data_IF_008191540704
#
_entry.id   IF_008191540704
#
_cell.length_a   1.000
_cell.length_b   1.000
_cell.length_c   1.000
_cell.angle_alpha   90.00
_cell.angle_beta   90.00
_cell.angle_gamma   90.00
#
_symmetry.space_group_name_H-M   'P 1'
#
loop_
_entity.id
_entity.type
_entity.pdbx_description
1 polymer ?
#
# COMPACT_ATOMS: atom_id res chain seq x y z
N UNK A 1 -34.95 -15.58 13.19
CA UNK A 1 -36.15 -14.33 13.82
C UNK A 1 -36.87 -14.69 12.70
N UNK A 2 -38.44 -15.00 12.98
CA UNK A 2 -39.36 -15.22 12.51
C UNK A 2 -40.33 -13.76 12.28
N UNK A 3 -40.30 -13.30 11.24
CA UNK A 3 -41.27 -12.03 10.91
C UNK A 3 -42.38 -12.43 10.34
N UNK A 4 -43.31 -12.75 11.52
CA UNK A 4 -44.66 -12.98 11.00
C UNK A 4 -45.46 -12.51 10.53
N UNK A 5 -45.35 -11.20 11.11
CA UNK A 5 -46.19 -10.10 10.91
C UNK A 5 -45.12 -8.75 11.44
N UNK A 6 -45.00 -8.54 9.91
CA UNK A 6 -44.55 -6.91 9.74
C UNK A 6 -46.11 -6.32 9.18
N UNK A 7 -46.27 -5.39 9.90
CA UNK A 7 -46.98 -4.58 9.45
C UNK A 7 -46.40 -3.31 9.11
N UNK A 8 -47.32 -3.03 7.61
CA UNK A 8 -46.51 -2.16 6.45
C UNK A 8 -47.15 -0.48 6.84
N UNK A 9 -46.59 -0.27 8.10
CA UNK A 9 -46.89 1.25 8.42
C UNK A 9 -45.95 2.10 8.03
N UNK A 10 -46.52 3.74 7.92
CA UNK A 10 -45.33 4.73 7.62
C UNK A 10 -44.04 4.89 8.02
N UNK A 11 -43.97 3.89 9.81
CA UNK A 11 -42.84 4.43 10.96
C UNK A 11 -42.01 3.12 10.65
N UNK A 12 -42.46 2.00 9.84
CA UNK A 12 -41.61 0.58 9.34
C UNK A 12 -41.06 1.16 8.31
N UNK A 13 -42.03 1.47 7.35
CA UNK A 13 -41.27 1.99 5.48
C UNK A 13 -40.20 3.20 6.32
N UNK A 14 -40.12 3.91 6.81
CA UNK A 14 -39.69 4.98 7.34
C UNK A 14 -38.28 4.34 7.33
N UNK A 15 -38.14 3.75 8.94
CA UNK A 15 -36.70 2.80 8.93
C UNK A 15 -36.37 1.96 8.17
N UNK A 16 -36.95 1.16 7.13
CA UNK A 16 -36.19 0.30 6.06
C UNK A 16 -35.67 1.17 5.30
N UNK A 17 -36.52 2.29 4.77
CA UNK A 17 -35.82 3.56 4.10
C UNK A 17 -33.98 4.02 4.74
N UNK A 18 -34.45 4.55 5.74
CA UNK A 18 -33.32 4.60 6.54
C UNK A 18 -32.05 3.81 6.45
N UNK A 19 -32.32 2.29 6.44
CA UNK A 19 -31.15 1.23 6.41
C UNK A 19 -30.80 1.09 4.72
N UNK A 20 -31.86 1.11 3.93
CA UNK A 20 -31.58 1.43 2.74
C UNK A 20 -30.45 2.39 2.56
N UNK A 21 -30.77 3.27 2.82
CA UNK A 21 -29.43 4.49 2.45
C UNK A 21 -28.39 4.52 3.54
N UNK A 22 -28.62 3.92 4.19
CA UNK A 22 -27.13 3.33 5.47
C UNK A 22 -26.62 2.57 4.84
N UNK A 23 -27.14 1.24 4.14
CA UNK A 23 -26.65 0.34 3.26
C UNK A 23 -25.80 0.82 1.98
N UNK A 24 -26.27 1.71 1.36
CA UNK A 24 -25.94 2.16 0.29
C UNK A 24 -24.40 3.18 0.37
N UNK A 25 -24.76 4.08 1.76
CA UNK A 25 -23.51 4.87 2.14
C UNK A 25 -22.11 3.46 2.37
N UNK A 26 -22.28 2.57 3.27
CA UNK A 26 -21.70 1.93 3.90
C UNK A 26 -21.07 1.18 2.48
N UNK A 27 -22.00 0.86 1.38
CA UNK A 27 -21.42 0.11 -0.34
C UNK A 27 -20.09 0.94 -0.50
N UNK A 28 -20.96 2.63 -0.77
CA UNK A 28 -19.99 3.57 -1.49
C UNK A 28 -18.63 3.35 -0.70
N UNK A 29 -18.52 3.45 0.70
CA UNK A 29 -17.44 3.77 1.40
C UNK A 29 -16.38 2.27 1.54
N UNK A 30 -17.24 0.90 1.46
CA UNK A 30 -16.07 -0.01 1.30
C UNK A 30 -15.50 0.33 -0.26
N UNK A 31 -16.33 0.45 -1.14
CA UNK A 31 -15.79 0.25 -2.52
C UNK A 31 -14.57 1.45 -2.62
N UNK A 32 -14.86 3.08 -2.00
CA UNK A 32 -14.03 3.69 -1.76
C UNK A 32 -12.48 3.27 -1.39
N UNK A 33 -13.07 2.65 0.28
CA UNK A 33 -11.50 2.15 0.83
C UNK A 33 -10.98 0.97 -0.26
N UNK A 34 -11.89 -0.05 -0.41
CA UNK A 34 -11.11 -0.84 -1.64
C UNK A 34 -10.42 -0.84 -2.66
N UNK A 35 -11.12 0.43 -3.53
CA UNK A 35 -10.18 1.10 -4.72
C UNK A 35 -8.63 1.75 -4.02
N UNK A 36 -8.84 2.57 -2.54
CA UNK A 36 -7.27 3.14 -2.26
C UNK A 36 -6.43 2.08 -1.93
N UNK A 37 -7.07 0.91 -1.08
CA UNK A 37 -6.12 -0.12 -1.17
C UNK A 37 -5.20 -0.45 -2.08
N UNK A 38 -5.83 -0.93 -3.50
CA UNK A 38 -5.15 -1.33 -4.58
C UNK A 38 -4.42 -0.28 -4.62
N UNK A 39 -4.63 0.80 -5.33
CA UNK A 39 -3.74 2.00 -5.42
C UNK A 39 -2.98 2.17 -4.58
N UNK A 40 -2.66 2.04 -3.26
CA UNK A 40 -1.98 1.99 -2.63
C UNK A 40 -0.76 0.92 -2.20
N UNK A 41 -1.19 -0.02 -3.03
CA UNK A 41 -0.41 -1.22 -2.79
C UNK A 41 0.29 -1.35 -4.29
N UNK A 42 -0.12 -1.05 -5.39
CA UNK A 42 0.64 -0.39 -6.76
C UNK A 42 1.31 0.54 -6.08
N UNK A 43 1.05 1.77 -5.49
CA UNK A 43 2.48 2.67 -5.20
C UNK A 43 3.32 2.03 -4.12
N UNK A 44 3.24 1.45 -3.43
CA UNK A 44 4.39 0.97 -2.79
C UNK A 44 5.13 -0.33 -3.45
N UNK A 45 4.65 -0.82 -4.54
CA UNK A 45 5.20 -1.55 -5.25
C UNK A 45 6.42 -0.95 -6.15
N UNK A 46 5.49 0.34 -7.00
CA UNK A 46 6.43 1.25 -7.74
C UNK A 46 7.77 1.51 -6.66
N UNK A 47 7.37 2.18 -5.76
CA UNK A 47 8.67 2.83 -4.34
C UNK A 47 8.95 1.65 -4.79
N UNK A 48 9.27 0.36 -3.87
CA UNK A 48 10.04 -0.55 -4.03
C UNK A 48 10.67 -0.70 -5.29
N UNK A 49 10.37 -0.66 -6.29
CA UNK A 49 11.00 -0.57 -7.93
C UNK A 49 12.18 0.53 -7.80
N UNK A 50 11.68 1.34 -7.60
CA UNK A 50 12.32 2.44 -7.58
C UNK A 50 13.71 2.29 -6.63
N UNK A 51 13.40 2.28 -5.38
CA UNK A 51 13.53 2.18 -4.61
C UNK A 51 15.65 1.33 -5.00
N UNK A 52 14.96 -0.06 -5.38
CA UNK A 52 16.02 -1.13 -6.05
C UNK A 52 16.80 -0.59 -7.08
N UNK A 53 16.42 -0.30 -8.26
CA UNK A 53 16.58 0.47 -9.11
C UNK A 53 17.78 1.52 -8.96
N UNK A 54 17.11 2.31 -7.53
CA UNK A 54 17.88 3.77 -7.39
C UNK A 54 19.64 2.90 -6.70
N UNK A 55 19.20 2.11 -5.87
CA UNK A 55 20.31 1.15 -5.10
C UNK A 55 21.53 0.95 -5.89
N UNK A 56 20.83 0.11 -7.25
CA UNK A 56 21.52 -0.75 -8.18
C UNK A 56 22.47 0.50 -9.08
N UNK A 57 21.54 1.39 -9.16
CA UNK A 57 22.14 2.54 -10.16
C UNK A 57 23.29 3.27 -9.13
N UNK A 58 23.55 3.18 -8.07
CA UNK A 58 23.96 4.24 -6.87
C UNK A 58 25.88 2.86 -6.63
N UNK A 59 25.03 1.58 -6.62
CA UNK A 59 26.31 0.66 -6.37
C UNK A 59 27.14 0.65 -7.52
N UNK A 60 26.90 0.83 -8.95
CA UNK A 60 27.00 0.67 -10.46
C UNK A 60 27.86 2.05 -10.38
N UNK A 61 27.15 3.21 -9.97
CA UNK A 61 28.46 4.48 -10.19
C UNK A 61 29.77 4.54 -8.56
N UNK A 62 29.44 3.38 -7.87
CA UNK A 62 30.06 3.98 -6.55
C UNK A 62 31.02 2.53 -7.01
N UNK A 63 31.27 1.86 -8.37
CA UNK A 63 32.79 1.37 -8.76
C UNK A 63 33.22 0.37 -7.77
N UNK A 64 32.94 -0.46 -7.38
CA UNK A 64 32.71 -2.00 -6.43
C UNK A 64 33.99 -1.43 -5.51
N UNK A 65 34.04 -2.47 -4.56
CA UNK A 65 34.68 -2.10 -3.15
C UNK A 65 36.18 -1.74 -3.47
N UNK A 66 36.80 -1.82 -4.49
CA UNK A 66 38.67 -1.86 -4.60
C UNK A 66 38.74 -1.06 -5.75
N UNK A 67 38.22 -0.17 -6.16
CA UNK A 67 38.46 1.16 -7.50
C UNK A 67 38.68 2.01 -6.19
N UNK A 68 40.13 2.47 -6.48
CA UNK A 68 41.11 3.75 -5.99
C UNK A 68 40.32 4.85 -6.22
N UNK A 69 39.61 5.26 -7.30
CA UNK A 69 38.94 6.16 -7.88
C UNK A 69 37.71 6.45 -6.74
N UNK A 70 36.71 5.27 -6.94
CA UNK A 70 35.60 4.93 -6.30
C UNK A 70 35.84 5.64 -4.77
N UNK A 71 36.96 4.40 -3.80
CA UNK A 71 36.93 5.12 -3.00
C UNK A 71 37.33 6.53 -2.57
N UNK A 72 37.91 7.44 -3.16
CA UNK A 72 38.65 8.65 -3.21
C UNK A 72 37.31 9.55 -3.32
N UNK A 73 36.18 9.05 -3.94
CA UNK A 73 35.09 10.14 -4.30
C UNK A 73 33.68 9.57 -3.70
N UNK A 74 34.31 8.74 -2.68
CA UNK A 74 32.92 8.46 -1.62
C UNK A 74 32.31 7.28 -1.72
N UNK A 75 32.65 6.12 -2.39
CA UNK A 75 32.19 4.60 -2.37
C UNK A 75 31.96 3.87 -1.48
N UNK A 76 32.55 3.97 -0.18
CA UNK A 76 32.46 3.66 1.19
C UNK A 76 31.16 4.29 1.50
N UNK A 77 30.61 5.74 1.76
CA UNK A 77 29.99 6.47 1.53
C UNK A 77 28.15 5.66 0.91
N UNK A 78 28.76 5.72 -0.36
CA UNK A 78 27.40 5.18 -1.39
C UNK A 78 26.97 3.82 -1.19
N UNK A 79 27.66 3.02 -0.44
CA UNK A 79 27.81 1.55 -0.26
C UNK A 79 26.98 1.85 0.97
N UNK A 80 26.86 2.52 2.07
CA UNK A 80 25.89 2.08 2.95
C UNK A 80 24.60 2.56 2.51
N UNK A 81 24.43 4.02 1.15
CA UNK A 81 23.47 4.46 1.16
C UNK A 81 22.78 3.12 0.39
N UNK A 82 23.38 2.34 -0.53
CA UNK A 82 22.68 1.21 -1.24
C UNK A 82 22.18 0.47 -0.55
N UNK A 83 22.77 -0.04 1.13
CA UNK A 83 22.14 -1.16 1.70
C UNK A 83 21.12 -0.47 2.08
N UNK A 84 21.04 1.08 2.89
CA UNK A 84 19.46 1.43 3.78
C UNK A 84 18.84 1.58 2.49
N UNK A 85 18.59 1.63 1.30
CA UNK A 85 17.82 2.10 -0.17
C UNK A 85 17.30 0.54 0.13
N UNK A 86 18.04 -0.55 0.13
CA UNK A 86 17.83 -2.09 -0.49
C UNK A 86 16.77 -2.63 1.05
N UNK A 87 17.08 -1.93 1.97
CA UNK A 87 16.30 -1.79 3.62
C UNK A 87 15.09 -1.66 3.38
N UNK A 88 15.20 -0.23 2.91
CA UNK A 88 13.48 0.64 3.07
C UNK A 88 13.05 -0.28 2.39
N UNK A 89 13.10 -0.46 0.84
CA UNK A 89 12.69 -1.23 -0.19
C UNK A 89 12.20 -2.38 0.27
N UNK A 90 12.50 -3.54 1.21
CA UNK A 90 12.32 -4.28 1.50
C UNK A 90 10.95 -4.23 2.87
N UNK A 91 10.78 -3.16 3.61
CA UNK A 91 9.83 -2.89 4.61
C UNK A 91 8.65 -2.30 3.86
N UNK A 92 9.18 -1.81 2.46
CA UNK A 92 7.65 -1.72 1.26
C UNK A 92 7.50 -2.73 0.87
N UNK A 93 8.32 -3.52 0.64
CA UNK A 93 7.26 -5.08 -0.01
C UNK A 93 6.87 -6.05 1.23
N UNK A 94 7.29 -6.17 2.01
CA UNK A 94 6.41 -6.35 3.51
C UNK A 94 5.22 -5.39 3.79
N UNK A 95 4.96 -4.33 4.04
CA UNK A 95 3.87 -3.64 3.85
C UNK A 95 2.86 -3.66 2.98
N UNK A 96 3.48 -3.89 1.35
CA UNK A 96 2.81 -4.22 0.59
C UNK A 96 1.79 -5.64 0.53
N UNK A 97 3.03 -6.87 0.94
CA UNK A 97 2.25 -7.85 0.88
C UNK A 97 1.31 -7.50 2.13
N UNK A 98 1.02 -7.26 3.46
CA UNK A 98 0.18 -6.79 4.31
C UNK A 98 -0.47 -6.71 4.08
N UNK A 99 -1.00 -4.92 3.13
CA UNK A 99 -2.05 -4.67 2.60
C UNK A 99 -3.16 -5.68 1.76
N UNK A 100 -2.40 -6.03 0.75
CA UNK A 100 -2.90 -6.78 0.57
C UNK A 100 -3.27 -8.24 0.81
N UNK A 101 -2.87 -8.76 1.93
CA UNK A 101 -3.87 -9.97 2.81
C UNK A 101 -4.73 -8.97 3.15
N UNK A 102 -5.02 -8.18 3.75
CA UNK A 102 -6.40 -7.29 4.58
C UNK A 102 -7.12 -6.37 3.50
N UNK A 103 -6.97 -6.64 2.15
CA UNK A 103 -7.93 -5.99 1.23
C UNK A 103 -8.20 -6.55 -0.35
N UNK A 104 -8.11 -8.29 0.42
CA UNK A 104 -8.35 -9.16 -0.48
C UNK A 104 -9.93 -9.78 0.50
#
# INVERSE_FOLDING_TARGET
MYFTRLDDSPMFRKQMQSLEEGADMLRERCLKYHKGCRKYTEGLGEAYDGDIAFASSLEAFGGGHNDPISVAFGGPVMTKFTIALREIGTYKEVLRSQVDIYAK
#
